data_IF_560828023278
#
_entry.id   IF_560828023278
#
_cell.length_a   1.000
_cell.length_b   1.000
_cell.length_c   1.000
_cell.angle_alpha   90.00
_cell.angle_beta   90.00
_cell.angle_gamma   90.00
#
_symmetry.space_group_name_H-M   'P 1'
#
loop_
_entity.id
_entity.type
_entity.pdbx_description
1 polymer ?
#
# COMPACT_ATOMS: atom_id res chain seq x y z
N UNK A 1 8.81 1.33 19.53
CA UNK A 1 9.14 1.46 18.66
C UNK A 1 7.45 1.11 17.93
N UNK A 2 7.03 2.46 17.31
CA UNK A 2 5.51 2.90 17.45
C UNK A 2 5.18 2.39 16.28
N UNK A 3 4.07 1.28 16.76
CA UNK A 3 3.56 0.43 15.01
C UNK A 3 2.64 1.91 14.54
N UNK A 4 3.04 2.28 13.08
CA UNK A 4 2.74 2.78 12.78
C UNK A 4 1.05 2.97 12.40
N UNK A 5 0.30 3.55 12.34
CA UNK A 5 -1.18 3.24 12.49
C UNK A 5 -1.48 2.42 11.17
N UNK A 6 -0.91 2.61 9.78
CA UNK A 6 -1.24 2.46 8.45
C UNK A 6 0.05 1.65 8.53
N UNK A 7 -0.79 0.80 7.18
CA UNK A 7 -0.20 0.00 6.59
C UNK A 7 0.91 0.44 5.41
N UNK A 8 1.83 -0.42 5.20
CA UNK A 8 2.88 -0.54 4.26
C UNK A 8 1.88 0.37 2.74
N UNK A 9 0.87 -0.13 2.28
CA UNK A 9 -0.18 0.13 1.07
C UNK A 9 -0.70 1.16 1.19
N UNK A 10 -0.57 1.89 2.24
CA UNK A 10 -1.12 3.40 2.50
C UNK A 10 0.15 4.66 2.68
N UNK A 11 0.95 4.00 3.32
CA UNK A 11 2.39 4.85 3.14
C UNK A 11 2.98 4.98 2.07
N UNK A 12 2.94 3.55 1.27
CA UNK A 12 3.14 3.93 -0.18
C UNK A 12 2.36 4.90 -0.96
N UNK A 13 1.28 4.79 -1.06
CA UNK A 13 0.49 5.81 -1.37
C UNK A 13 0.80 7.48 -1.07
N UNK A 14 0.63 7.67 0.13
CA UNK A 14 0.88 9.15 0.01
C UNK A 14 2.39 9.48 -0.07
N UNK A 15 3.09 8.25 0.01
CA UNK A 15 4.72 8.85 -0.82
C UNK A 15 4.64 8.65 -2.48
N UNK A 16 3.81 8.11 -3.34
CA UNK A 16 3.39 8.21 -4.36
C UNK A 16 3.02 9.36 -4.87
N UNK A 17 1.90 9.95 -3.74
CA UNK A 17 1.28 11.15 -4.89
C UNK A 17 1.37 12.67 -4.41
N UNK A 18 1.70 13.57 -5.68
CA UNK A 18 2.65 14.56 -5.20
C UNK A 18 1.24 15.39 -4.75
N UNK A 19 1.73 16.33 -3.14
CA UNK A 19 0.78 16.99 -2.43
C UNK A 19 0.23 18.00 -2.90
N UNK A 20 0.94 19.07 -4.35
CA UNK A 20 0.67 19.89 -5.23
C UNK A 20 -0.33 19.13 -6.60
N UNK A 21 0.07 18.31 -6.92
CA UNK A 21 -0.73 18.19 -7.92
C UNK A 21 -1.86 16.85 -8.11
N UNK A 22 -1.78 15.77 -7.57
CA UNK A 22 -2.02 14.78 -6.66
C UNK A 22 -2.03 13.64 -7.65
N UNK A 23 -0.75 13.60 -8.99
CA UNK A 23 -0.32 12.72 -9.69
C UNK A 23 0.58 11.77 -9.04
N UNK A 24 0.54 10.73 -9.40
CA UNK A 24 1.42 9.30 -8.91
C UNK A 24 1.93 9.48 -10.51
N UNK A 25 3.68 9.33 -9.80
CA UNK A 25 4.79 8.75 -10.83
C UNK A 25 4.65 7.28 -10.84
N UNK A 26 4.58 7.07 -12.40
CA UNK A 26 4.47 5.46 -12.69
C UNK A 26 3.64 5.21 -12.01
N UNK A 27 2.03 5.29 -12.41
CA UNK A 27 0.87 4.66 -11.77
C UNK A 27 1.13 3.30 -11.84
N UNK A 28 1.22 2.64 -13.07
CA UNK A 28 1.33 1.13 -13.69
C UNK A 28 2.29 0.30 -12.45
N UNK A 29 3.46 1.16 -12.34
CA UNK A 29 4.01 0.51 -11.42
C UNK A 29 3.55 0.68 -10.01
N UNK A 30 2.98 1.64 -9.60
CA UNK A 30 2.28 1.81 -7.99
C UNK A 30 1.43 0.76 -8.06
N UNK A 31 0.50 0.18 -8.93
CA UNK A 31 -0.62 -0.98 -8.25
C UNK A 31 0.02 -2.38 -8.27
N UNK A 32 1.13 -2.56 -8.43
CA UNK A 32 1.87 -3.42 -8.40
C UNK A 32 2.58 -3.69 -7.39
N UNK A 33 3.25 -2.32 -6.79
CA UNK A 33 3.66 -2.04 -5.21
C UNK A 33 2.99 -2.15 -4.30
N UNK A 34 1.26 -1.70 -4.85
CA UNK A 34 0.45 -1.84 -3.79
C UNK A 34 0.30 -3.45 -3.23
N UNK A 35 -0.11 -3.94 -4.01
CA UNK A 35 -0.06 -5.33 -4.18
C UNK A 35 1.04 -6.41 -3.61
N UNK A 36 1.84 -5.91 -3.89
CA UNK A 36 3.75 -6.58 -3.32
C UNK A 36 2.93 -6.09 -1.64
N UNK A 37 2.99 -4.62 -1.23
CA UNK A 37 3.13 -3.97 0.08
C UNK A 37 2.10 -4.82 0.81
N UNK A 38 0.95 -5.44 0.21
CA UNK A 38 -0.19 -6.12 0.78
C UNK A 38 0.22 -7.16 1.18
N UNK A 39 0.78 -7.56 0.54
CA UNK A 39 1.48 -9.24 0.80
C UNK A 39 2.55 -9.51 2.22
N UNK A 40 3.40 -8.40 2.04
CA UNK A 40 4.08 -7.90 3.02
C UNK A 40 3.37 -7.49 4.38
N UNK A 41 2.52 -6.74 4.55
CA UNK A 41 1.74 -6.15 5.49
C UNK A 41 0.86 -7.52 6.01
N UNK A 42 0.82 -8.26 5.40
CA UNK A 42 -0.22 -9.88 5.72
C UNK A 42 1.34 -10.78 6.71
N UNK A 43 2.30 -10.56 5.87
CA UNK A 43 3.31 -11.77 6.24
C UNK A 43 3.48 -11.07 7.25
N UNK A 44 4.08 -9.55 7.47
CA UNK A 44 4.06 -8.98 9.18
C UNK A 44 2.98 -8.86 10.18
N UNK A 45 1.73 -9.53 10.00
CA UNK A 45 0.80 -9.67 10.61
C UNK A 45 0.57 -11.43 10.80
N UNK A 46 1.74 -12.19 10.19
CA UNK A 46 1.84 -13.47 10.58
C UNK A 46 0.62 -14.10 9.42
N UNK A 47 -0.06 -13.49 9.08
CA UNK A 47 -1.64 -14.35 8.04
C UNK A 47 -1.21 -15.29 7.08
N UNK A 48 0.12 -14.49 6.67
CA UNK A 48 0.96 -15.59 5.64
C UNK A 48 2.24 -15.56 5.26
N UNK A 49 3.12 -16.91 4.73
CA UNK A 49 4.21 -17.12 4.92
C UNK A 49 4.68 -17.20 3.41
N UNK A 50 5.83 -16.74 3.16
CA UNK A 50 6.94 -17.50 1.69
C UNK A 50 6.58 -19.10 1.87
N UNK A 51 6.41 -19.76 1.03
CA UNK A 51 6.71 -21.32 0.65
C UNK A 51 7.54 -21.07 -0.71
N UNK A 52 9.14 -21.14 -0.89
CA UNK A 52 9.92 -21.04 -1.95
C UNK A 52 9.09 -19.48 -3.05
N UNK A 53 9.08 -19.70 -3.87
CA UNK A 53 8.93 -18.51 -4.99
C UNK A 53 7.22 -18.47 -4.57
N UNK A 54 6.30 -18.88 -3.85
CA UNK A 54 4.83 -19.16 -3.77
C UNK A 54 4.64 -18.59 -2.08
N UNK A 55 3.20 -18.22 -1.63
CA UNK A 55 2.75 -17.48 -0.68
C UNK A 55 2.06 -18.43 -0.18
N UNK A 56 1.42 -18.68 1.16
CA UNK A 56 0.86 -19.60 1.76
C UNK A 56 0.27 -18.91 2.81
N UNK A 57 -1.19 -18.94 3.10
CA UNK A 57 -2.07 -18.51 4.35
C UNK A 57 -2.03 -19.60 5.41
N UNK A 58 -0.88 -19.10 6.46
CA UNK A 58 -0.32 -19.78 7.70
C UNK A 58 -1.95 -19.68 9.01
N UNK A 59 -2.33 -18.75 8.98
CA UNK A 59 -3.41 -17.98 9.73
C UNK A 59 -4.65 -17.70 8.87
N UNK A 60 -5.65 -18.15 9.18
CA UNK A 60 -6.53 -17.68 8.57
C UNK A 60 -7.89 -16.23 9.40
N UNK A 61 -6.88 -15.84 10.08
CA UNK A 61 -7.92 -14.72 11.08
C UNK A 61 -7.67 -13.37 10.54
N UNK A 62 -8.79 -12.71 10.75
CA UNK A 62 -8.65 -11.32 10.37
C UNK A 62 -7.79 -10.65 11.06
N UNK A 63 -7.26 -9.25 10.23
CA UNK A 63 -6.35 -8.45 10.36
C UNK A 63 -6.84 -7.23 11.38
N UNK A 64 -8.17 -6.98 10.94
CA UNK A 64 -8.94 -5.83 11.43
C UNK A 64 -8.75 -4.67 10.16
N UNK A 65 -7.81 -4.96 9.18
CA UNK A 65 -8.20 -3.67 8.04
C UNK A 65 -8.87 -4.64 7.11
N UNK A 66 -10.07 -3.80 6.55
CA UNK A 66 -11.20 -4.48 5.69
C UNK A 66 -10.56 -5.09 4.15
N UNK A 67 -8.96 -4.17 3.55
CA UNK A 67 -8.29 -4.32 2.56
C UNK A 67 -7.83 -5.17 2.50
N UNK A 68 -7.32 -5.32 3.39
CA UNK A 68 -5.89 -6.68 3.78
C UNK A 68 -7.10 -8.29 4.29
N UNK A 69 -7.89 -7.84 4.86
CA UNK A 69 -8.77 -9.19 5.42
C UNK A 69 -9.31 -9.50 3.84
N UNK A 70 -9.77 -9.01 3.23
CA UNK A 70 -10.17 -9.35 1.61
C UNK A 70 -9.30 -9.91 0.91
N UNK A 71 -8.19 -9.62 0.24
CA UNK A 71 -6.84 -9.95 0.03
C UNK A 71 -6.69 -11.35 0.93
N UNK A 72 -6.76 -11.56 1.87
CA UNK A 72 -6.49 -13.07 2.90
C UNK A 72 -7.24 -13.57 2.76
N UNK A 73 -8.87 -13.16 2.63
CA UNK A 73 -9.68 -14.01 1.83
C UNK A 73 -9.78 -14.70 0.09
N UNK A 74 -9.15 -13.93 -0.62
CA UNK A 74 -8.87 -14.22 -1.87
C UNK A 74 -7.75 -15.29 -1.49
N UNK A 75 -7.33 -15.34 -1.19
CA UNK A 75 -5.93 -16.34 -0.86
C UNK A 75 -5.87 -17.34 -0.32
N UNK A 76 -7.30 -17.33 0.64
CA UNK A 76 -7.48 -18.40 0.99
C UNK A 76 -8.17 -19.09 0.39
N UNK A 77 -9.09 -18.75 -0.61
CA UNK A 77 -10.50 -19.47 -1.68
C UNK A 77 -9.62 -20.03 -2.61
N UNK A 78 -7.95 -19.33 -2.70
CA UNK A 78 -6.91 -20.57 -3.64
C UNK A 78 -6.72 -21.81 -3.31
N UNK A 79 -7.22 -22.41 -1.73
CA UNK A 79 -6.59 -23.57 -1.29
C UNK A 79 -4.92 -24.14 -1.24
N UNK A 80 -4.74 -23.56 -1.75
CA UNK A 80 -3.07 -23.83 -2.22
C UNK A 80 -2.34 -22.37 -2.33
N UNK A 81 -0.88 -22.37 -2.21
CA UNK A 81 -0.03 -21.73 -2.26
C UNK A 81 0.34 -21.17 -4.01
N UNK A 82 0.34 -20.03 -4.12
CA UNK A 82 0.19 -18.83 -5.36
C UNK A 82 1.26 -18.44 -5.46
N UNK A 83 1.91 -18.69 -6.28
CA UNK A 83 3.23 -18.09 -6.54
C UNK A 83 2.56 -16.22 -6.65
N UNK A 84 3.91 -15.92 -5.98
CA UNK A 84 4.17 -14.50 -5.35
C UNK A 84 3.51 -13.33 -7.22
N UNK A 85 4.79 -13.40 -7.71
CA UNK A 85 4.57 -12.80 -8.99
C UNK A 85 2.76 -12.63 -9.84
N UNK A 86 2.27 -14.05 -9.74
CA UNK A 86 0.97 -13.93 -10.46
C UNK A 86 -0.21 -13.46 -9.47
N UNK A 87 0.22 -13.28 -8.34
CA UNK A 87 -0.58 -12.45 -7.30
C UNK A 87 -0.60 -11.03 -7.38
N UNK A 88 0.61 -10.60 -7.46
CA UNK A 88 1.02 -8.82 -7.73
C UNK A 88 0.46 -8.75 -8.93
N UNK A 89 0.83 -9.15 -9.95
CA UNK A 89 0.17 -8.79 -11.60
C UNK A 89 -1.16 -9.38 -11.60
N UNK A 90 -1.46 -9.87 -10.95
CA UNK A 90 -3.22 -10.21 -11.29
C UNK A 90 -4.20 -9.26 -11.52
N UNK A 91 -5.13 -9.18 -12.08
CA UNK A 91 -5.88 -8.48 -11.72
C UNK A 91 -6.93 -7.71 -10.57
N UNK A 92 -6.58 -6.25 -10.40
CA UNK A 92 -6.79 -6.03 -9.14
C UNK A 92 -8.08 -4.43 -9.34
N UNK A 93 -8.52 -4.70 -9.43
CA UNK A 93 -9.69 -3.66 -10.29
C UNK A 93 -9.82 -2.85 -8.80
N UNK A 94 -9.78 -1.39 -8.84
CA UNK A 94 -10.03 -0.75 -7.78
C UNK A 94 -9.34 -1.01 -6.23
N UNK A 95 -8.22 -1.58 -6.53
CA UNK A 95 -7.00 -1.64 -5.31
C UNK A 95 -6.40 -0.33 -4.92
N UNK A 96 -6.15 0.73 -5.80
CA UNK A 96 -5.78 1.97 -5.58
C UNK A 96 -7.03 2.67 -4.90
N UNK A 97 -7.75 2.26 -5.47
CA UNK A 97 -9.33 3.24 -5.41
C UNK A 97 -9.35 2.72 -3.80
N UNK A 98 -9.39 1.62 -3.69
CA UNK A 98 -9.85 1.20 -1.93
C UNK A 98 -9.03 2.06 -0.76
N UNK A 99 -7.38 1.74 -1.11
CA UNK A 99 -6.81 2.46 -0.35
C UNK A 99 -6.94 4.22 -0.29
N UNK A 100 -7.01 4.59 -1.45
CA UNK A 100 -7.47 6.19 -1.57
C UNK A 100 -8.69 7.15 -0.79
N UNK A 101 -9.81 5.52 -0.96
CA UNK A 101 -10.85 5.98 -0.21
C UNK A 101 -11.36 6.18 1.17
N UNK A 102 -10.06 5.15 1.64
CA UNK A 102 -9.54 4.89 3.35
C UNK A 102 -8.81 6.12 4.01
N UNK A 103 -8.10 6.20 2.96
CA UNK A 103 -6.59 7.49 3.14
C UNK A 103 -7.72 8.86 3.63
N UNK A 104 -8.60 9.06 2.57
CA UNK A 104 -9.71 10.02 2.42
C UNK A 104 -10.71 10.40 3.38
N UNK A 105 -11.24 9.09 4.10
CA UNK A 105 -11.53 9.42 5.33
C UNK A 105 -10.98 9.41 6.63
N UNK A 106 -9.77 9.18 6.32
CA UNK A 106 -8.65 9.06 7.39
C UNK A 106 -8.34 11.14 7.80
N UNK A 107 -8.56 11.68 6.83
CA UNK A 107 -8.03 12.95 6.65
C UNK A 107 -6.69 13.31 5.65
N UNK A 108 -6.13 11.81 5.02
CA UNK A 108 -5.00 12.12 4.85
C UNK A 108 -4.45 11.91 3.52
N UNK A 109 -5.30 11.94 2.41
CA UNK A 109 -5.23 12.88 1.05
C UNK A 109 -7.18 13.55 0.63
N UNK A 110 -7.35 14.59 0.04
CA UNK A 110 -8.54 15.06 -0.39
C UNK A 110 -8.99 14.68 -2.18
N UNK A 111 -9.95 14.34 -2.02
CA UNK A 111 -10.37 14.46 -3.66
C UNK A 111 -10.38 15.87 -4.20
N UNK A 112 -9.85 16.02 -5.04
CA UNK A 112 -9.69 17.40 -5.88
C UNK A 112 -10.00 16.73 -7.54
N UNK A 113 -11.64 17.05 -8.11
CA UNK A 113 -12.07 17.87 -9.09
C UNK A 113 -11.50 18.27 -9.97
N UNK A 114 -10.53 17.74 -11.06
CA UNK A 114 -9.87 18.10 -12.15
C UNK A 114 -11.18 17.85 -13.54
N UNK A 115 -10.78 18.46 -14.51
CA UNK A 115 -11.36 18.41 -15.67
C UNK A 115 -10.04 17.63 -16.73
N UNK A 116 -10.65 16.37 -17.42
CA UNK A 116 -9.52 16.12 -18.66
C UNK A 116 -10.62 16.83 -20.03
N UNK A 117 -9.77 17.64 -20.71
CA UNK A 117 -10.25 17.86 -21.88
C UNK A 117 -12.07 19.00 -22.10
N UNK A 118 -12.03 19.09 -20.94
CA UNK A 118 -13.82 19.73 -20.64
C UNK A 118 -15.05 19.44 -21.09
N UNK A 119 -14.74 17.72 -20.63
CA UNK A 119 -16.24 17.28 -20.67
C UNK A 119 -16.12 16.10 -20.08
N UNK A 120 -14.96 15.62 -19.43
CA UNK A 120 -14.82 14.54 -18.58
C UNK A 120 -14.38 14.78 -17.44
N UNK A 121 -15.62 14.83 -15.88
CA UNK A 121 -14.82 15.24 -14.99
C UNK A 121 -13.74 13.96 -14.35
N UNK A 122 -12.41 14.43 -14.33
CA UNK A 122 -11.77 13.40 -13.02
C UNK A 122 -11.66 13.80 -11.64
N UNK A 123 -11.69 13.08 -10.86
CA UNK A 123 -11.22 12.89 -9.57
C UNK A 123 -9.38 12.91 -9.32
N UNK A 124 -9.17 13.64 -9.01
CA UNK A 124 -7.53 13.28 -8.40
C UNK A 124 -7.46 13.09 -6.86
N UNK A 125 -6.40 12.56 -6.39
CA UNK A 125 -6.40 12.95 -5.22
C UNK A 125 -5.01 13.52 -4.65
N UNK A 126 -5.24 14.30 -3.73
CA UNK A 126 -4.09 14.47 -3.33
C UNK A 126 -3.61 14.37 -1.96
N UNK A 127 -2.31 14.23 -1.46
CA UNK A 127 -1.99 13.97 -0.04
C UNK A 127 -1.91 15.08 0.97
N UNK A 128 -2.30 15.27 1.98
CA UNK A 128 -2.47 16.48 3.06
C UNK A 128 -0.94 16.29 3.49
N UNK A 129 0.23 17.23 3.66
CA UNK A 129 0.78 17.26 4.50
C UNK A 129 0.60 17.10 5.65
N UNK A 130 0.82 16.39 6.48
CA UNK A 130 0.37 15.91 7.55
C UNK A 130 2.09 15.91 8.69
N UNK A 131 1.99 15.66 9.61
CA UNK A 131 2.73 14.97 10.51
C UNK A 131 3.40 13.76 10.63
N UNK A 132 2.28 12.83 10.14
CA UNK A 132 2.65 11.26 9.54
C UNK A 132 3.30 11.44 8.28
N UNK A 133 2.80 11.97 7.15
CA UNK A 133 3.65 12.21 5.51
C UNK A 133 5.27 12.43 6.01
N UNK A 134 5.44 13.64 7.16
CA UNK A 134 7.01 13.88 7.28
C UNK A 134 7.37 12.88 8.15
N UNK A 135 6.57 12.11 8.78
CA UNK A 135 7.41 11.48 9.90
C UNK A 135 7.78 9.84 8.73
N UNK A 136 6.81 9.41 7.64
CA UNK A 136 7.41 8.51 6.73
C UNK A 136 8.23 9.06 6.06
N UNK A 137 8.16 10.02 5.36
CA UNK A 137 9.75 10.62 4.47
C UNK A 137 10.78 10.42 5.69
N UNK A 138 10.96 11.46 6.82
CA UNK A 138 11.88 11.15 7.75
C UNK A 138 12.86 9.74 7.96
N UNK A 139 11.39 9.20 8.29
CA UNK A 139 12.14 7.30 8.63
C UNK A 139 12.91 6.87 7.11
N UNK A 140 12.83 7.08 6.38
CA UNK A 140 13.18 6.10 4.51
C UNK A 140 14.06 7.77 4.50
N UNK A 141 14.09 8.72 4.35
CA UNK A 141 15.70 9.41 4.19
C UNK A 141 16.43 9.07 5.45
N UNK A 142 16.39 8.70 6.73
CA UNK A 142 17.10 8.36 7.31
C UNK A 142 18.12 6.87 7.36
N UNK A 143 17.28 5.74 6.76
CA UNK A 143 17.19 4.68 6.67
C UNK A 143 18.59 4.53 5.11
N UNK A 144 18.30 5.79 4.19
CA UNK A 144 19.02 5.85 3.03
C UNK A 144 20.27 6.53 3.82
N UNK A 145 20.27 7.56 4.26
CA UNK A 145 21.87 8.24 4.68
C UNK A 145 22.44 7.76 5.39
N UNK A 146 21.89 6.87 6.79
CA UNK A 146 22.88 6.73 7.68
C UNK A 146 23.55 5.37 7.26
N UNK A 147 23.17 4.46 6.79
CA UNK A 147 23.28 3.05 6.50
C UNK A 147 23.09 1.89 7.96
N UNK A 148 22.17 2.49 8.50
CA UNK A 148 21.68 1.64 9.30
C UNK A 148 20.62 0.97 9.13
N UNK A 149 20.47 -0.67 9.45
CA UNK A 149 19.50 -1.06 9.27
C UNK A 149 18.15 -0.84 9.63
N UNK A 150 17.22 -0.05 8.78
CA UNK A 150 15.77 0.25 9.14
C UNK A 150 15.05 -1.09 9.99
N UNK A 151 14.00 -0.94 10.49
CA UNK A 151 13.43 -1.56 10.72
C UNK A 151 12.29 -2.17 9.57
N UNK A 152 11.58 -3.55 10.01
CA UNK A 152 11.34 -4.31 8.95
C UNK A 152 10.44 -3.73 8.39
N UNK A 153 9.75 -2.46 8.60
CA UNK A 153 8.47 -1.90 7.82
C UNK A 153 9.28 -0.84 7.14
N UNK A 154 9.92 -0.16 7.61
CA UNK A 154 11.13 1.00 6.75
C UNK A 154 11.24 -0.01 5.98
N UNK A 155 12.11 -0.93 6.12
CA UNK A 155 12.58 -1.75 5.01
C UNK A 155 11.79 -2.58 3.57
N UNK A 156 11.08 -2.76 4.35
CA UNK A 156 9.99 -3.02 3.02
C UNK A 156 9.53 -1.67 2.27
N UNK A 157 9.13 -0.70 3.13
CA UNK A 157 8.89 0.55 2.39
C UNK A 157 9.60 1.21 1.31
N UNK A 158 11.03 0.61 1.23
CA UNK A 158 11.66 1.54 0.55
C UNK A 158 12.69 0.37 -0.51
N UNK A 159 12.27 -0.93 -0.21
CA UNK A 159 12.14 -2.01 -1.52
C UNK A 159 11.27 -1.80 -2.52
#
# INVERSE_FOLDING_TARGET
MGRSRRTIPEELLLLALDPATGTTAQPQSLDLGLAGAQLVELALAGRIAPDGDRIAVVVPRPTGDPTLDSALELLRRRGAPVRAVHWIGGPRLGLRQTYLSHLERCGMVHAVEGQMCGVLPTTRYQATETAISREIRARLDNAIRTGVPPDPRTAALAA
#
